data_IF_378724633794
#
_entry.id   IF_378724633794
#
_cell.length_a   1.000
_cell.length_b   1.000
_cell.length_c   1.000
_cell.angle_alpha   90.00
_cell.angle_beta   90.00
_cell.angle_gamma   90.00
#
_symmetry.space_group_name_H-M   'P 1'
#
loop_
_entity.id
_entity.type
_entity.pdbx_description
1 polymer ?
#
# COMPACT_ATOMS: atom_id res chain seq x y z
N UNK A 1 -85.78 -1.42 -0.54
CA UNK A 1 -85.40 -0.11 -0.87
C UNK A 1 -84.00 0.05 -0.59
N UNK A 2 -83.40 0.52 -2.40
CA UNK A 2 -82.61 1.56 -3.20
C UNK A 2 -81.20 1.99 -2.20
N UNK A 3 -80.84 1.67 -2.89
CA UNK A 3 -79.85 1.93 -4.42
C UNK A 3 -79.28 1.69 -4.92
N UNK A 4 -78.89 1.34 -6.01
CA UNK A 4 -77.65 0.78 -6.88
C UNK A 4 -76.64 1.64 -7.25
N UNK A 5 -75.47 1.48 -8.17
CA UNK A 5 -74.38 2.21 -8.85
C UNK A 5 -73.22 2.70 -8.77
N UNK A 6 -72.01 2.35 -9.37
CA UNK A 6 -71.98 1.91 -11.30
C UNK A 6 -70.43 1.78 -11.05
N UNK A 7 -69.50 0.68 -11.43
CA UNK A 7 -68.47 0.92 -11.59
C UNK A 7 -68.01 1.20 -13.25
N UNK A 8 -67.30 1.53 -13.13
CA UNK A 8 -66.12 2.14 -14.73
C UNK A 8 -66.37 3.13 -15.23
N UNK A 9 -65.80 3.91 -16.43
CA UNK A 9 -63.80 3.68 -16.70
C UNK A 9 -63.12 5.15 -16.20
N UNK A 10 -61.94 5.06 -16.64
CA UNK A 10 -61.39 6.06 -17.57
C UNK A 10 -60.73 7.69 -17.79
N UNK A 11 -59.69 7.41 -17.10
CA UNK A 11 -58.76 8.92 -18.14
C UNK A 11 -58.13 9.74 -17.24
N UNK A 12 -56.85 9.88 -17.27
CA UNK A 12 -56.31 10.71 -18.06
C UNK A 12 -54.41 10.46 -17.79
N UNK A 13 -53.38 10.24 -18.94
CA UNK A 13 -52.45 10.46 -19.18
C UNK A 13 -51.24 10.91 -18.11
N UNK A 14 -50.04 10.13 -17.95
CA UNK A 14 -48.90 10.75 -17.76
C UNK A 14 -48.35 11.89 -18.06
N UNK A 15 -47.77 12.83 -17.74
CA UNK A 15 -46.46 13.09 -18.44
C UNK A 15 -45.36 13.11 -17.69
N UNK A 16 -44.57 12.62 -17.84
CA UNK A 16 -42.81 12.00 -17.66
C UNK A 16 -42.86 13.74 -17.06
N UNK A 17 -41.82 13.52 -15.82
CA UNK A 17 -40.94 14.78 -15.49
C UNK A 17 -39.66 14.18 -14.98
N UNK A 18 -39.05 14.15 -15.87
CA UNK A 18 -37.37 13.75 -15.03
C UNK A 18 -36.93 14.58 -14.02
N UNK A 19 -36.71 13.41 -13.32
CA UNK A 19 -35.59 13.68 -12.10
C UNK A 19 -34.51 12.73 -12.67
N UNK A 20 -34.11 12.60 -13.33
CA UNK A 20 -32.27 12.25 -13.78
C UNK A 20 -31.72 12.49 -12.86
N UNK A 21 -31.58 13.14 -11.67
CA UNK A 21 -30.58 13.60 -10.96
C UNK A 21 -29.41 12.20 -10.66
N UNK A 22 -28.73 12.51 -11.69
CA UNK A 22 -27.47 12.74 -11.66
C UNK A 22 -26.91 11.40 -10.85
N UNK A 23 -27.06 10.03 -11.44
CA UNK A 23 -25.54 8.91 -11.46
C UNK A 23 -24.42 9.45 -11.78
N UNK A 24 -24.00 10.26 -11.13
CA UNK A 24 -22.52 10.46 -10.74
C UNK A 24 -22.26 9.27 -9.90
N UNK A 25 -21.71 8.43 -10.80
CA UNK A 25 -20.78 7.53 -10.25
C UNK A 25 -19.46 8.68 -8.75
N UNK A 26 -19.58 8.69 -7.66
CA UNK A 26 -18.73 9.24 -7.15
C UNK A 26 -17.44 8.32 -7.55
N UNK A 27 -16.71 9.16 -8.28
CA UNK A 27 -15.72 9.08 -8.59
C UNK A 27 -14.42 9.41 -7.82
N UNK A 28 -14.59 8.55 -6.66
CA UNK A 28 -13.59 8.38 -5.29
C UNK A 28 -12.94 7.06 -4.98
N UNK A 29 -12.34 6.81 -6.46
CA UNK A 29 -11.71 5.62 -6.34
C UNK A 29 -10.11 5.48 -6.32
N UNK A 30 -9.50 6.47 -5.84
CA UNK A 30 -8.03 6.93 -6.57
C UNK A 30 -7.50 7.10 -4.98
N UNK A 31 -7.86 6.89 -3.49
CA UNK A 31 -7.40 6.99 -2.42
C UNK A 31 -6.68 6.01 -2.15
N UNK A 32 -5.97 4.48 -3.01
CA UNK A 32 -5.64 3.51 -2.07
C UNK A 32 -5.25 2.91 -3.46
N UNK A 33 -4.57 3.32 -4.35
CA UNK A 33 -3.52 2.91 -5.81
C UNK A 33 -2.67 3.37 -5.21
N UNK A 34 -1.39 2.41 -5.89
CA UNK A 34 0.50 2.63 -5.85
C UNK A 34 0.98 2.31 -4.38
N UNK A 35 0.24 1.53 -3.81
CA UNK A 35 1.00 2.12 -2.05
C UNK A 35 2.35 0.72 -2.29
N UNK A 36 3.32 1.20 -1.42
CA UNK A 36 4.48 0.30 -1.44
C UNK A 36 4.58 0.36 0.02
N UNK A 37 4.56 -1.03 1.11
CA UNK A 37 4.67 -1.10 2.39
C UNK A 37 6.06 -2.66 2.10
N UNK A 38 6.17 -2.57 4.10
CA UNK A 38 7.10 -3.55 4.24
C UNK A 38 6.40 -4.94 5.36
N UNK A 39 6.80 -5.66 4.99
CA UNK A 39 5.82 -7.02 5.07
C UNK A 39 7.03 -8.11 5.56
N UNK A 40 6.34 -8.97 6.54
CA UNK A 40 7.05 -10.22 6.99
C UNK A 40 6.78 -11.30 5.99
N UNK A 41 5.93 -11.18 5.10
CA UNK A 41 5.59 -11.85 4.20
C UNK A 41 5.25 -11.22 2.71
N UNK A 42 5.93 -12.33 1.65
CA UNK A 42 5.92 -11.54 0.12
C UNK A 42 4.62 -11.26 -0.04
N UNK A 43 3.59 -12.00 0.07
CA UNK A 43 1.68 -11.44 -0.25
C UNK A 43 1.72 -10.06 0.14
N UNK A 44 2.21 -9.43 1.29
CA UNK A 44 2.00 -7.81 1.31
C UNK A 44 0.65 -8.36 2.32
N UNK A 45 0.62 -9.28 3.72
CA UNK A 45 -0.27 -9.11 4.66
C UNK A 45 -0.11 -9.18 5.95
N UNK A 46 1.29 -9.03 6.17
CA UNK A 46 1.51 -9.08 7.72
C UNK A 46 2.90 -7.88 7.76
N UNK A 47 2.03 -7.01 8.50
CA UNK A 47 3.01 -5.58 8.73
C UNK A 47 3.47 -5.83 9.98
N UNK A 48 3.17 -6.40 10.78
CA UNK A 48 3.73 -6.76 12.26
C UNK A 48 4.00 -8.14 12.77
N UNK A 49 4.99 -8.17 12.99
CA UNK A 49 5.25 -9.66 14.08
C UNK A 49 6.10 -9.63 15.18
N UNK A 50 6.24 -10.29 16.43
CA UNK A 50 6.90 -10.28 17.49
C UNK A 50 7.61 -11.13 17.38
N UNK A 51 9.11 -10.52 17.75
CA UNK A 51 10.61 -10.98 17.57
C UNK A 51 11.09 -10.96 19.02
N UNK A 52 12.43 -12.41 18.88
CA UNK A 52 13.19 -11.91 19.69
C UNK A 52 13.89 -11.00 19.77
N UNK A 53 15.14 -10.24 20.65
CA UNK A 53 16.13 -8.88 20.43
C UNK A 53 16.96 -9.92 19.99
N UNK A 54 17.71 -8.93 19.08
CA UNK A 54 19.05 -9.38 18.60
C UNK A 54 19.09 -10.75 17.25
N UNK A 55 18.23 -10.32 16.54
CA UNK A 55 17.65 -11.27 15.92
C UNK A 55 17.69 -10.57 14.05
N UNK A 56 17.91 -11.65 13.17
CA UNK A 56 17.67 -11.05 11.92
C UNK A 56 16.74 -11.78 11.29
N UNK A 57 16.10 -10.64 10.33
CA UNK A 57 14.78 -11.05 10.00
C UNK A 57 14.78 -10.80 8.01
N UNK A 58 13.96 -11.23 7.51
CA UNK A 58 13.49 -11.08 6.25
C UNK A 58 12.31 -9.94 6.30
N UNK A 59 12.36 -8.67 5.33
CA UNK A 59 11.41 -7.84 5.32
C UNK A 59 10.88 -8.11 3.89
N UNK A 60 9.57 -8.16 3.11
CA UNK A 60 9.68 -7.66 1.99
C UNK A 60 8.85 -6.33 1.70
N UNK A 61 9.73 -6.12 0.64
CA UNK A 61 9.16 -4.61 0.35
C UNK A 61 8.44 -5.23 -1.18
N UNK A 62 6.98 -4.59 -0.70
CA UNK A 62 5.91 -5.05 -1.71
C UNK A 62 5.05 -3.99 -2.04
N UNK A 63 5.20 -3.96 -3.40
CA UNK A 63 3.93 -3.03 -4.15
C UNK A 63 2.65 -3.32 -4.12
N UNK A 64 1.52 -3.09 -3.70
CA UNK A 64 -0.04 -3.00 -3.35
C UNK A 64 -0.57 -2.26 -4.97
N UNK A 65 -1.56 -3.03 -4.98
CA UNK A 65 -2.64 -2.19 -6.35
C UNK A 65 -2.06 -1.11 -7.60
N UNK A 66 -0.50 -2.06 -8.63
CA UNK A 66 -0.26 -1.08 -9.12
C UNK A 66 -1.39 -0.47 -10.06
N UNK A 67 -1.29 0.64 -10.66
CA UNK A 67 -1.87 0.95 -11.25
C UNK A 67 -1.10 2.48 -12.30
N UNK A 68 -1.67 2.29 -13.52
CA UNK A 68 -1.03 3.62 -14.10
C UNK A 68 -2.10 4.36 -14.75
N UNK A 69 -2.23 5.52 -14.06
CA UNK A 69 -3.33 6.38 -14.43
C UNK A 69 -3.18 7.30 -15.95
N UNK A 70 -1.96 7.14 -16.04
CA UNK A 70 -0.88 7.89 -17.38
C UNK A 70 -1.19 7.25 -18.77
N UNK A 71 -1.34 5.89 -18.76
CA UNK A 71 -1.16 4.54 -19.80
C UNK A 71 -1.58 5.40 -21.34
N UNK A 72 -0.50 5.13 -22.01
CA UNK A 72 -1.09 5.70 -23.43
C UNK A 72 -2.11 7.13 -23.47
N UNK A 73 -1.95 7.64 -22.48
CA UNK A 73 -2.29 9.15 -22.48
C UNK A 73 -3.68 9.25 -22.04
N UNK A 74 -4.86 8.52 -22.03
CA UNK A 74 -6.27 8.80 -21.81
C UNK A 74 -6.93 7.19 -20.94
N UNK A 75 -5.97 7.05 -19.85
CA UNK A 75 -7.10 6.36 -19.15
C UNK A 75 -6.39 5.54 -17.74
N UNK A 76 -6.75 5.09 -17.19
CA UNK A 76 -6.32 4.00 -15.52
C UNK A 76 -6.63 2.68 -16.35
N UNK A 77 -5.07 1.82 -15.59
CA UNK A 77 -4.99 0.88 -15.92
C UNK A 77 -4.91 -0.06 -15.22
N UNK A 78 -4.76 -1.36 -14.66
CA UNK A 78 -4.31 -2.47 -13.60
C UNK A 78 -2.51 -2.67 -14.49
N UNK A 79 -1.47 -2.67 -13.68
CA UNK A 79 -0.12 -2.75 -13.80
C UNK A 79 0.08 -4.34 -13.83
N UNK A 80 0.17 -4.63 -15.29
CA UNK A 80 0.94 -6.26 -14.73
C UNK A 80 2.17 -6.90 -14.82
N UNK A 81 3.07 -5.76 -14.50
CA UNK A 81 4.54 -6.36 -14.40
C UNK A 81 5.23 -4.60 -13.89
N UNK A 82 6.49 -4.82 -13.43
CA UNK A 82 7.17 -3.71 -13.43
C UNK A 82 8.33 -4.06 -13.78
N UNK A 83 9.11 -3.01 -14.02
CA UNK A 83 10.31 -2.76 -15.01
C UNK A 83 11.73 -2.51 -13.89
N UNK A 84 11.04 -1.21 -12.37
CA UNK A 84 11.83 -0.92 -11.91
C UNK A 84 11.17 -0.17 -10.89
N UNK A 85 11.78 0.19 -9.90
CA UNK A 85 11.41 1.36 -8.47
C UNK A 85 12.61 2.27 -7.59
N UNK A 86 12.03 2.85 -7.39
CA UNK A 86 12.40 4.15 -6.69
C UNK A 86 12.28 4.11 -4.83
N UNK A 87 13.14 3.97 -3.58
CA UNK A 87 12.77 4.65 -2.65
C UNK A 87 13.21 4.75 -1.37
N UNK A 88 13.36 4.82 -0.13
CA UNK A 88 14.14 5.46 1.24
C UNK A 88 13.30 4.40 2.04
N UNK A 89 14.53 3.55 2.69
CA UNK A 89 13.85 2.81 4.26
C UNK A 89 14.53 3.20 4.97
N UNK A 90 13.42 3.90 5.74
CA UNK A 90 14.06 4.01 7.54
C UNK A 90 14.14 3.41 8.65
N UNK A 91 14.88 2.90 8.54
CA UNK A 91 15.07 2.17 9.99
C UNK A 91 15.11 2.56 10.99
N UNK A 92 14.43 1.75 12.38
CA UNK A 92 13.28 2.53 13.85
C UNK A 92 15.02 2.59 14.14
N UNK A 93 15.59 3.77 15.40
CA UNK A 93 16.49 3.73 16.55
C UNK A 93 17.03 1.89 16.72
N UNK A 94 18.22 1.77 16.89
CA UNK A 94 18.57 0.18 16.79
C UNK A 94 18.31 -1.03 16.02
N UNK A 95 18.04 -0.87 14.95
CA UNK A 95 17.67 -2.01 13.07
C UNK A 95 18.84 -1.35 12.51
N UNK A 96 18.88 -2.50 11.58
CA UNK A 96 19.93 -2.35 10.86
C UNK A 96 19.49 -3.32 9.75
N UNK A 97 19.37 -2.05 8.06
CA UNK A 97 19.22 -3.00 6.80
C UNK A 97 20.83 -3.56 7.18
N UNK A 98 20.76 -4.54 6.97
CA UNK A 98 22.13 -5.97 6.50
C UNK A 98 22.28 -5.99 5.12
N UNK A 99 21.42 -6.29 4.06
CA UNK A 99 21.32 -6.43 2.56
C UNK A 99 19.94 -6.51 2.07
N UNK A 100 19.97 -6.21 0.39
CA UNK A 100 18.58 -6.17 -0.14
C UNK A 100 19.17 -7.02 -0.89
N UNK A 101 18.51 -7.80 -1.74
CA UNK A 101 17.91 -9.03 -2.20
C UNK A 101 16.90 -8.90 -2.98
N UNK A 102 17.20 -9.17 -4.39
CA UNK A 102 15.87 -8.78 -5.67
C UNK A 102 15.32 -9.92 -6.50
N UNK A 103 14.29 -10.12 -6.83
CA UNK A 103 13.40 -11.38 -6.82
C UNK A 103 14.41 -11.43 -8.10
N UNK A 104 14.81 -10.50 -9.41
CA UNK A 104 14.96 -10.37 -10.70
C UNK A 104 16.75 -10.38 -10.32
N UNK A 105 17.53 -10.28 -11.29
CA UNK A 105 18.75 -9.97 -11.76
C UNK A 105 18.07 -8.28 -12.15
N UNK A 106 18.98 -7.19 -11.22
CA UNK A 106 18.85 -6.38 -11.02
C UNK A 106 19.95 -5.49 -10.97
N UNK A 107 19.71 -4.35 -11.50
CA UNK A 107 20.90 -3.20 -10.85
C UNK A 107 20.00 -1.69 -10.33
N UNK A 108 20.88 -1.63 -8.67
CA UNK A 108 20.54 -0.84 -8.22
C UNK A 108 21.31 0.53 -7.91
N UNK A 109 21.36 1.72 -8.42
CA UNK A 109 22.37 2.34 -9.02
C UNK A 109 22.31 3.16 -7.26
N UNK A 110 21.49 2.90 -6.13
CA UNK A 110 21.72 3.81 -4.73
C UNK A 110 22.60 3.21 -3.75
N UNK A 111 22.20 2.73 -2.59
CA UNK A 111 22.54 1.99 -1.30
C UNK A 111 21.28 1.20 -0.86
N UNK A 112 21.58 0.64 0.42
CA UNK A 112 20.85 -0.74 0.80
C UNK A 112 19.42 -0.10 1.29
N UNK A 113 19.52 1.21 1.74
CA UNK A 113 18.61 2.26 2.53
C UNK A 113 17.93 3.66 1.46
N UNK A 114 18.71 3.35 0.29
CA UNK A 114 18.15 4.13 -0.77
C UNK A 114 18.22 3.76 -2.10
N UNK A 115 16.73 2.98 -2.12
CA UNK A 115 16.66 2.12 -3.42
C UNK A 115 16.25 3.04 -5.09
N UNK A 116 17.33 2.72 -5.33
CA UNK A 116 17.07 3.23 -7.08
C UNK A 116 17.10 1.89 -7.96
N UNK A 117 16.49 1.82 -8.50
CA UNK A 117 16.55 -0.03 -8.82
C UNK A 117 16.20 -0.15 -10.56
N UNK A 118 16.56 -0.77 -11.07
CA UNK A 118 16.13 -1.49 -12.47
C UNK A 118 16.30 -2.54 -12.83
N UNK A 119 14.99 -3.40 -13.20
CA UNK A 119 15.10 -4.81 -13.46
C UNK A 119 15.55 -5.18 -14.76
N UNK A 120 16.42 -6.42 -14.60
CA UNK A 120 16.89 -6.86 -16.37
C UNK A 120 15.99 -7.33 -16.69
N UNK A 121 14.96 -7.82 -15.71
CA UNK A 121 13.54 -8.10 -16.26
C UNK A 121 11.80 -7.84 -15.74
N UNK A 122 11.15 -7.47 -15.91
CA UNK A 122 10.30 -7.45 -15.54
C UNK A 122 9.86 -7.71 -14.52
N UNK A 123 9.00 -7.51 -12.86
CA UNK A 123 9.10 -7.89 -11.74
C UNK A 123 6.78 -8.39 -12.35
N UNK A 124 6.55 -9.68 -12.34
CA UNK A 124 5.26 -9.86 -12.68
C UNK A 124 4.32 -9.42 -11.68
N UNK A 125 3.40 -8.42 -11.51
CA UNK A 125 2.05 -8.36 -10.91
C UNK A 125 1.15 -9.75 -10.45
N UNK A 126 1.16 -10.04 -9.19
CA UNK A 126 0.29 -11.68 -9.08
C UNK A 126 -1.39 -11.01 -9.34
N UNK A 127 -1.70 -11.83 -9.01
CA UNK A 127 -3.30 -11.95 -9.29
C UNK A 127 -3.97 -11.05 -7.68
N UNK A 128 -3.02 -11.09 -6.89
CA UNK A 128 -4.02 -10.13 -5.85
C UNK A 128 -3.55 -8.75 -5.61
N UNK A 129 -2.42 -8.58 -6.97
CA UNK A 129 -2.27 -7.00 -7.21
C UNK A 129 -1.36 -7.02 -6.08
N UNK A 130 -0.26 -7.43 -6.18
CA UNK A 130 1.19 -7.57 -5.54
C UNK A 130 1.91 -7.55 -6.23
N UNK A 131 3.19 -7.31 -5.85
CA UNK A 131 4.33 -7.33 -6.36
C UNK A 131 5.29 -7.52 -5.38
N UNK A 132 5.94 -8.51 -4.95
CA UNK A 132 7.21 -8.11 -4.09
C UNK A 132 8.64 -7.63 -5.19
N UNK A 133 9.13 -6.60 -4.77
CA UNK A 133 10.12 -5.77 -5.31
C UNK A 133 11.49 -6.21 -4.92
N UNK A 134 11.44 -6.33 -3.77
CA UNK A 134 12.65 -6.46 -2.82
C UNK A 134 12.64 -7.43 -1.27
N UNK A 135 13.41 -8.06 -0.78
CA UNK A 135 13.94 -8.79 0.23
C UNK A 135 14.83 -7.78 0.83
N UNK A 136 14.51 -7.75 2.16
CA UNK A 136 15.48 -6.43 3.00
C UNK A 136 15.64 -7.40 4.28
N UNK A 137 16.89 -7.96 4.47
CA UNK A 137 17.68 -8.42 5.95
C UNK A 137 17.58 -7.25 6.57
N UNK A 138 17.64 -7.49 7.76
CA UNK A 138 17.34 -6.58 8.68
C UNK A 138 17.99 -6.94 10.23
N UNK A 139 18.79 -6.69 10.84
CA UNK A 139 19.24 -7.10 12.08
C UNK A 139 18.34 -5.92 13.38
N UNK A 140 17.32 -6.62 14.60
CA UNK A 140 16.70 -6.04 15.29
C UNK A 140 17.38 -6.27 16.37
N UNK A 141 17.16 -5.23 16.97
CA UNK A 141 17.36 -5.38 18.87
C UNK A 141 16.73 -5.26 19.31
N UNK A 142 15.22 -5.59 19.30
CA UNK A 142 13.99 -5.86 20.15
C UNK A 142 13.57 -4.49 20.76
N UNK A 143 13.88 -3.83 20.24
CA UNK A 143 12.85 -2.46 20.87
C UNK A 143 12.20 -1.10 19.81
N UNK A 144 11.69 -1.42 18.94
CA UNK A 144 11.28 -0.63 17.94
C UNK A 144 10.20 0.03 17.62
N UNK A 145 9.95 0.03 18.94
CA UNK A 145 8.07 1.08 19.03
C UNK A 145 8.43 1.97 18.09
N UNK A 146 9.66 2.61 17.10
CA UNK A 146 9.12 3.92 16.30
C UNK A 146 9.04 3.20 14.71
N UNK A 147 9.16 1.98 14.56
CA UNK A 147 8.84 0.74 13.46
C UNK A 147 10.00 1.57 12.21
N UNK A 148 9.32 1.26 11.35
CA UNK A 148 10.14 1.33 9.96
C UNK A 148 9.27 2.04 9.31
N UNK A 149 9.92 3.20 8.43
CA UNK A 149 8.83 4.45 7.58
C UNK A 149 9.92 3.56 5.97
N UNK A 150 8.84 4.75 5.28
CA UNK A 150 9.59 4.57 4.35
C UNK A 150 9.76 6.31 3.61
N UNK A 151 10.12 6.57 2.60
CA UNK A 151 11.05 8.01 2.17
C UNK A 151 10.92 8.02 0.99
N UNK A 152 11.05 9.17 0.16
CA UNK A 152 10.86 9.01 -0.96
C UNK A 152 13.05 8.79 -1.62
N UNK A 153 13.19 8.69 -2.64
CA UNK A 153 14.37 7.96 -3.01
C UNK A 153 15.39 9.64 -3.35
N UNK A 154 16.64 9.82 -3.16
CA UNK A 154 17.59 10.93 -3.30
C UNK A 154 18.78 10.58 -3.91
N UNK A 155 18.62 10.62 -5.31
CA UNK A 155 17.53 11.88 -5.71
C UNK A 155 15.96 11.12 -6.38
N UNK A 156 15.49 11.65 -5.85
CA UNK A 156 13.85 11.26 -6.47
C UNK A 156 13.51 11.63 -8.00
N UNK A 157 12.81 10.95 -8.70
CA UNK A 157 12.78 11.21 -9.95
C UNK A 157 11.13 11.79 -10.02
N UNK A 158 10.26 11.56 -9.21
CA UNK A 158 9.29 12.39 -9.24
C UNK A 158 9.20 13.30 -7.95
N UNK A 159 8.79 14.87 -7.86
CA UNK A 159 9.15 15.06 -6.38
C UNK A 159 8.09 14.86 -5.48
N UNK A 160 8.30 14.47 -4.02
CA UNK A 160 7.74 14.64 -3.25
C UNK A 160 6.49 13.07 -3.04
N UNK A 161 7.11 12.28 -3.92
CA UNK A 161 6.86 10.98 -3.82
C UNK A 161 7.52 9.76 -3.95
N UNK A 162 7.60 8.37 -4.25
CA UNK A 162 8.31 7.22 -4.19
C UNK A 162 7.42 6.64 -5.98
N UNK A 163 8.26 5.89 -6.64
CA UNK A 163 7.79 5.58 -8.19
C UNK A 163 8.07 4.42 -8.39
N UNK A 164 7.48 4.13 -9.21
CA UNK A 164 8.07 2.28 -10.12
C UNK A 164 7.98 2.76 -11.99
N UNK A 165 8.28 1.93 -12.39
CA UNK A 165 8.10 2.43 -13.73
C UNK A 165 7.51 0.83 -14.24
N UNK A 166 6.10 1.32 -14.90
CA UNK A 166 5.16 0.56 -15.47
C UNK A 166 5.64 -0.63 -16.54
N UNK A 167 6.05 -2.03 -16.77
CA UNK A 167 7.15 -2.32 -17.76
C UNK A 167 6.25 -2.47 -19.22
N UNK A 168 4.82 -2.23 -19.19
CA UNK A 168 3.76 -2.71 -20.28
C UNK A 168 4.13 -0.76 -20.90
N UNK A 169 3.86 -0.12 -20.23
CA UNK A 169 4.42 1.47 -20.87
C UNK A 169 4.95 1.76 -21.57
N UNK A 170 4.83 1.65 -23.17
CA UNK A 170 5.94 2.02 -24.19
C UNK A 170 6.33 3.92 -23.45
N UNK A 171 6.20 4.88 -22.57
CA UNK A 171 6.76 5.82 -22.68
C UNK A 171 7.86 5.89 -21.79
N UNK A 172 8.30 4.96 -20.83
CA UNK A 172 8.82 4.40 -19.63
C UNK A 172 8.44 5.29 -18.80
N UNK A 173 7.20 5.67 -18.77
CA UNK A 173 6.56 6.95 -17.65
C UNK A 173 6.64 6.45 -16.10
N UNK A 174 7.07 7.32 -15.28
CA UNK A 174 7.30 7.02 -13.66
C UNK A 174 5.92 7.18 -13.24
N UNK A 175 5.27 5.99 -12.73
CA UNK A 175 4.38 5.91 -11.97
C UNK A 175 4.50 6.38 -10.26
N UNK A 176 4.01 7.48 -9.58
CA UNK A 176 3.65 7.43 -8.47
C UNK A 176 3.60 6.57 -7.41
N UNK A 177 4.39 6.81 -6.02
CA UNK A 177 3.48 5.60 -5.06
C UNK A 177 3.32 6.32 -3.99
N UNK A 178 2.65 5.99 -2.92
CA UNK A 178 2.87 6.24 -1.66
C UNK A 178 3.22 5.29 -0.45
N UNK A 179 3.16 5.65 0.81
CA UNK A 179 3.94 4.08 1.86
C UNK A 179 2.40 3.80 2.14
N UNK A 180 2.16 2.71 2.73
CA UNK A 180 0.92 1.79 3.00
C UNK A 180 0.29 2.13 3.85
N UNK A 181 1.31 3.13 4.98
CA UNK A 181 1.01 4.37 6.23
C UNK A 181 -0.30 5.04 5.88
N UNK A 182 0.27 6.13 4.57
CA UNK A 182 -0.84 6.42 3.95
C UNK A 182 0.43 8.46 4.50
N UNK A 183 1.41 8.12 4.87
CA UNK A 183 2.44 9.58 4.70
C UNK A 183 4.27 9.07 5.19
N UNK A 184 4.55 9.71 4.85
CA UNK A 184 6.35 9.48 4.96
C UNK A 184 6.30 9.50 6.15
N UNK A 185 6.25 10.20 7.13
CA UNK A 185 6.39 10.31 8.58
C UNK A 185 5.36 9.34 9.64
N UNK A 186 4.96 8.13 8.79
CA UNK A 186 4.38 7.34 9.78
C UNK A 186 5.05 5.90 9.43
N UNK A 187 4.89 4.96 10.16
CA UNK A 187 5.49 3.94 10.28
C UNK A 187 4.70 2.61 9.43
N UNK A 188 5.16 2.50 8.37
CA UNK A 188 4.84 1.04 7.44
C UNK A 188 4.81 -0.85 8.28
N UNK A 189 5.71 -0.73 8.83
CA UNK A 189 5.94 -2.31 9.39
C UNK A 189 7.00 -1.37 11.06
N UNK A 190 6.10 -3.31 11.86
CA UNK A 190 6.65 -3.31 13.37
C UNK A 190 7.30 -4.25 13.91
N UNK A 191 8.57 -4.35 14.42
CA UNK A 191 8.78 -5.32 15.40
C UNK A 191 8.09 -5.05 16.77
N UNK A 192 7.33 -6.47 17.30
CA UNK A 192 6.92 -6.35 18.60
C UNK A 192 5.19 -5.93 18.66
N UNK A 193 4.68 -6.22 19.48
CA UNK A 193 2.89 -6.13 19.94
C UNK A 193 3.15 -4.17 20.11
N UNK A 194 2.29 -3.72 19.38
CA UNK A 194 1.86 -2.74 19.61
C UNK A 194 0.34 -2.73 20.53
N UNK A 195 -0.11 -3.84 20.62
CA UNK A 195 -1.03 -4.76 21.03
C UNK A 195 -0.79 -4.74 22.36
N UNK A 196 0.38 -4.28 23.45
CA UNK A 196 0.37 -4.29 24.97
C UNK A 196 -0.74 -3.03 25.27
N UNK A 197 -1.96 -3.28 25.01
CA UNK A 197 -2.74 -2.77 25.35
C UNK A 197 -2.70 -2.92 26.78
N UNK A 198 -2.66 -1.68 27.63
CA UNK A 198 -2.40 -1.40 29.27
C UNK A 198 -3.50 -2.68 29.48
N UNK A 199 -3.97 -3.67 29.22
CA UNK A 199 -4.88 -4.42 29.97
C UNK A 199 -4.51 -4.79 31.45
N UNK A 200 -3.41 -4.11 31.46
CA UNK A 200 -2.96 -4.21 32.72
C UNK A 200 -3.66 -2.79 33.44
N UNK A 201 -4.98 -3.29 34.02
CA UNK A 201 -6.03 -2.24 34.64
C UNK A 201 -5.29 -2.03 36.12
N UNK A 202 -5.81 -0.83 36.44
CA UNK A 202 -4.61 -0.50 37.51
C UNK A 202 -4.58 -0.92 38.77
N UNK A 203 -5.35 -2.45 38.80
CA UNK A 203 -5.50 -3.43 40.22
C UNK A 203 -4.56 -4.44 40.29
N UNK A 204 -4.07 -4.50 38.92
CA UNK A 204 -2.55 -5.94 38.21
C UNK A 204 -1.35 -5.22 38.74
N UNK A 205 -1.28 -3.86 38.67
CA UNK A 205 0.14 -3.12 38.81
C UNK A 205 0.39 -3.07 40.97
N UNK A 206 -0.93 -3.17 41.09
CA UNK A 206 -0.74 -3.38 42.75
C UNK A 206 -0.88 -4.79 43.64
N UNK A 207 -0.92 -5.82 42.97
CA UNK A 207 -0.61 -7.26 43.28
C UNK A 207 0.81 -7.30 43.21
N UNK A 208 1.68 -6.97 42.43
CA UNK A 208 2.54 -6.77 42.62
C UNK A 208 3.81 -5.98 43.99
N UNK A 209 3.15 -5.16 44.72
CA UNK A 209 3.65 -4.45 45.79
C UNK A 209 3.11 -5.04 47.06
N UNK A 210 2.69 -6.67 46.79
CA UNK A 210 2.01 -6.63 48.49
C UNK A 210 3.45 -7.94 48.70
#
# INVERSE_FOLDING_TARGET
MWKSLAKSPLSAAMPMLFLLTCLLPVSGRAEESNLLGLFYDPDGTVDQVAIDPNSQHALYLVLLNPVNDGFGGSGTRDVGSVAGFECGIVPPSGDFLLSVEFPLMAINVGSTNNLIVGFARAVPVSSSRAATLATVRVMSFGNNRAGYMLSTATPQSIPGVMAYVDAEDTGDDLVGMMPVSGAFNRPVFWFGDWNVRENARWGEVKSLFR
#
